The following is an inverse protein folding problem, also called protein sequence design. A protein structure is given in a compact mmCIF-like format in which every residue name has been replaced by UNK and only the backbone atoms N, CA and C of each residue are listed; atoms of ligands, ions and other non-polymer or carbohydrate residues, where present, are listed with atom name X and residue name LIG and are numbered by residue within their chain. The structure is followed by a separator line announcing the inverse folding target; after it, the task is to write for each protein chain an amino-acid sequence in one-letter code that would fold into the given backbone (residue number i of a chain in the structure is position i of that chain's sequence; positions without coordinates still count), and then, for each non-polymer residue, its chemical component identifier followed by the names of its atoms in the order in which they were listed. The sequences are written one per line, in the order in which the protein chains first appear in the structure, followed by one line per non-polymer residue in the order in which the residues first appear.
data_IF_143938832856
#
_entry.id   IF_143938832856
#
_cell.length_a   1.000
_cell.length_b   1.000
_cell.length_c   1.000
_cell.angle_alpha   90.00
_cell.angle_beta   90.00
_cell.angle_gamma   90.00
#
_symmetry.space_group_name_H-M   'P 1'
#
loop_
_entity.id
_entity.type
_entity.pdbx_description
1 polymer ?
#
# COMPACT_ATOMS: atom_id res chain seq x y z
N UNK A 1 16.82 -8.19 -20.34
CA UNK A 1 15.11 -7.56 -19.21
C UNK A 1 14.61 -8.84 -19.03
N UNK A 2 14.32 -9.04 -20.33
CA UNK A 2 12.71 -10.31 -20.49
C UNK A 2 12.96 -11.74 -19.23
N UNK A 3 14.32 -11.87 -18.76
CA UNK A 3 13.91 -12.81 -17.68
C UNK A 3 14.11 -12.92 -16.47
N UNK A 4 13.87 -11.51 -15.78
CA UNK A 4 13.86 -10.79 -14.44
C UNK A 4 12.42 -10.30 -14.48
N UNK A 5 11.22 -9.83 -15.43
CA UNK A 5 10.13 -9.79 -15.22
C UNK A 5 9.03 -10.38 -15.65
N UNK A 6 7.98 -10.83 -14.74
CA UNK A 6 7.09 -11.74 -15.18
C UNK A 6 6.19 -11.17 -14.95
N UNK A 7 4.83 -10.61 -16.11
CA UNK A 7 3.68 -10.46 -16.20
C UNK A 7 3.01 -11.44 -15.77
N UNK A 8 2.39 -11.25 -14.53
CA UNK A 8 0.99 -12.11 -13.43
C UNK A 8 0.22 -12.23 -14.14
N UNK A 9 -0.97 -11.03 -14.48
CA UNK A 9 -2.23 -10.71 -14.97
C UNK A 9 -2.68 -11.17 -16.32
N UNK A 10 -1.38 -10.84 -17.08
CA UNK A 10 -1.63 -11.48 -18.82
C UNK A 10 -0.74 -10.62 -19.32
N UNK A 11 -0.61 -10.82 -21.08
CA UNK A 11 -0.11 -10.25 -22.41
C UNK A 11 -0.25 -8.68 -22.35
N UNK A 12 -1.98 -8.83 -21.91
CA UNK A 12 -2.91 -7.61 -22.50
C UNK A 12 -2.10 -5.90 -21.61
N UNK A 13 -1.21 -5.65 -22.59
CA UNK A 13 -0.75 -3.84 -22.02
C UNK A 13 -2.38 -2.83 -22.13
N UNK A 14 -3.54 -3.21 -22.61
CA UNK A 14 -4.77 -2.67 -22.24
C UNK A 14 -5.24 -2.77 -20.73
N UNK A 15 -5.62 -1.66 -20.93
CA UNK A 15 -5.69 -0.69 -19.43
C UNK A 15 -5.17 -0.10 -18.59
N UNK A 16 -5.53 0.55 -17.17
CA UNK A 16 -4.90 1.26 -16.59
C UNK A 16 -3.75 0.88 -15.71
N UNK A 17 -3.03 -0.50 -15.58
CA UNK A 17 -2.17 -0.94 -14.94
C UNK A 17 -1.60 -2.29 -15.78
N UNK A 18 -0.21 -1.84 -16.11
CA UNK A 18 0.42 -3.28 -16.20
C UNK A 18 0.76 -3.46 -14.85
N UNK A 19 0.55 -5.24 -14.21
CA UNK A 19 0.73 -5.71 -13.34
C UNK A 19 2.30 -6.64 -13.78
N UNK A 20 3.20 -6.09 -13.26
CA UNK A 20 4.76 -7.07 -13.16
C UNK A 20 5.06 -7.19 -12.10
N UNK A 21 5.77 -8.47 -11.78
CA UNK A 21 6.53 -9.13 -10.72
C UNK A 21 7.64 -8.79 -11.21
N UNK A 22 8.94 -7.95 -10.49
CA UNK A 22 10.22 -7.86 -10.53
C UNK A 22 10.80 -9.11 -9.76
N UNK A 23 11.25 -9.95 -10.93
CA UNK A 23 12.27 -11.32 -9.72
C UNK A 23 13.77 -10.80 -9.46
N UNK A 24 14.22 -11.57 -8.83
CA UNK A 24 14.88 -11.47 -7.81
C UNK A 24 16.37 -10.88 -9.38
N UNK A 25 17.31 -9.50 -8.46
CA UNK A 25 18.14 -8.89 -9.30
C UNK A 25 17.47 -8.17 -10.34
N UNK A 26 16.43 -7.95 -10.84
CA UNK A 26 15.49 -7.08 -11.67
C UNK A 26 14.96 -5.89 -11.26
N UNK A 27 15.49 -5.74 -9.56
CA UNK A 27 15.18 -4.19 -9.14
C UNK A 27 15.25 -2.89 -9.75
N UNK A 28 16.75 -3.08 -9.61
CA UNK A 28 17.13 -1.52 -9.97
C UNK A 28 17.23 -1.59 -11.73
N UNK A 29 17.62 -2.71 -12.52
CA UNK A 29 17.50 -2.25 -14.04
C UNK A 29 15.70 -1.66 -14.52
N UNK A 30 14.54 -2.70 -13.64
CA UNK A 30 13.52 -2.24 -14.30
C UNK A 30 13.22 -0.32 -13.50
N UNK A 31 13.57 -0.13 -11.84
CA UNK A 31 13.12 0.94 -11.95
C UNK A 31 13.91 2.28 -13.15
N UNK A 32 14.89 1.69 -13.46
CA UNK A 32 16.13 2.78 -14.50
C UNK A 32 15.31 2.85 -15.66
N UNK A 33 14.63 1.77 -16.13
CA UNK A 33 13.97 1.47 -17.32
C UNK A 33 12.96 2.51 -17.40
N UNK A 34 11.83 2.52 -16.48
CA UNK A 34 10.87 2.64 -16.01
C UNK A 34 11.17 4.28 -15.95
N UNK A 35 11.91 4.91 -15.50
CA UNK A 35 12.43 6.04 -15.01
C UNK A 35 12.98 6.95 -16.30
N UNK A 36 13.71 6.26 -17.24
CA UNK A 36 14.30 6.44 -18.73
C UNK A 36 12.64 6.96 -19.58
N UNK A 37 11.92 6.36 -19.32
CA UNK A 37 10.63 6.18 -19.68
C UNK A 37 10.00 7.32 -19.60
N UNK A 38 10.06 8.31 -18.39
CA UNK A 38 9.53 9.43 -17.72
C UNK A 38 8.59 8.96 -17.00
N UNK A 39 8.57 7.70 -16.51
CA UNK A 39 7.44 7.08 -15.24
C UNK A 39 7.95 7.69 -13.67
N UNK A 40 7.16 8.08 -13.31
CA UNK A 40 8.03 8.40 -12.02
C UNK A 40 7.16 7.06 -10.87
N UNK A 41 7.82 6.47 -9.66
CA UNK A 41 7.63 5.63 -8.56
C UNK A 41 6.33 6.33 -7.82
N UNK A 42 5.56 5.90 -7.36
CA UNK A 42 4.22 5.75 -5.77
C UNK A 42 4.40 4.77 -5.48
N UNK A 43 4.71 4.27 -4.38
CA UNK A 43 4.73 3.38 -3.73
C UNK A 43 3.28 3.69 -3.02
N UNK A 44 2.94 2.09 -2.97
CA UNK A 44 1.74 1.85 -2.48
C UNK A 44 1.40 1.07 -1.01
N UNK A 45 1.70 -0.06 -1.19
CA UNK A 45 1.99 -1.19 -0.32
C UNK A 45 4.01 -1.38 -0.16
N UNK A 46 4.30 -2.07 1.16
CA UNK A 46 5.37 -2.61 1.01
C UNK A 46 5.51 -3.74 -0.10
N UNK A 47 6.99 -3.00 -1.01
CA UNK A 47 7.08 -4.04 -2.22
C UNK A 47 6.31 -3.60 -3.25
N UNK A 48 5.51 -3.15 -3.28
CA UNK A 48 3.99 -2.90 -4.64
C UNK A 48 4.47 -1.26 -4.66
N UNK A 49 4.99 -0.54 -6.05
CA UNK A 49 5.56 0.53 -6.45
C UNK A 49 4.37 0.77 -7.49
N UNK A 50 3.80 1.62 -7.34
CA UNK A 50 2.95 2.45 -8.86
C UNK A 50 3.68 3.32 -9.94
N UNK A 51 3.66 2.88 -10.80
CA UNK A 51 4.61 4.04 -11.78
C UNK A 51 3.78 4.85 -13.06
N UNK A 52 3.69 6.15 -12.75
CA UNK A 52 2.90 6.71 -13.00
C UNK A 52 3.83 8.03 -14.27
N UNK A 53 2.77 8.28 -15.01
CA UNK A 53 3.67 9.68 -16.10
C UNK A 53 3.11 10.98 -15.01
N UNK A 54 3.42 11.92 -15.54
CA UNK A 54 2.89 13.24 -14.87
C UNK A 54 2.64 13.79 -16.11
N UNK A 55 2.05 15.16 -16.18
CA UNK A 55 1.00 15.19 -15.11
C UNK A 55 -0.54 14.55 -14.81
N UNK A 56 -1.16 14.28 -15.95
CA UNK A 56 -2.18 13.21 -16.32
C UNK A 56 -2.60 12.45 -14.93
N UNK A 57 -1.04 11.92 -14.02
CA UNK A 57 -1.37 10.88 -12.62
C UNK A 57 -2.03 9.01 -13.76
N UNK A 58 -2.07 8.91 -14.39
CA UNK A 58 -2.40 7.74 -15.41
C UNK A 58 -1.09 6.86 -14.94
N UNK A 59 -1.93 5.65 -14.24
CA UNK A 59 -1.04 4.72 -13.27
C UNK A 59 -0.55 3.83 -15.26
N UNK A 60 0.69 3.67 -15.11
CA UNK A 60 1.38 3.00 -16.29
C UNK A 60 1.35 1.41 -16.01
N UNK A 61 2.09 1.14 -14.47
CA UNK A 61 2.91 0.53 -14.65
C UNK A 61 2.75 -0.12 -12.90
N UNK A 62 2.11 -1.62 -12.31
CA UNK A 62 1.72 -1.64 -10.71
C UNK A 62 2.98 -2.52 -11.26
N UNK A 63 4.33 -2.27 -10.08
CA UNK A 63 5.41 -3.68 -9.80
C UNK A 63 5.53 -3.53 -8.56
N UNK A 64 4.85 -5.12 -8.89
CA UNK A 64 5.17 -5.74 -7.60
C UNK A 64 6.76 -6.67 -7.10
N UNK A 65 7.39 -6.09 -6.29
CA UNK A 65 8.57 -6.93 -5.83
C UNK A 65 8.25 -8.39 -5.74
N UNK A 66 9.03 -9.76 -5.92
CA UNK A 66 9.18 -11.05 -5.49
C UNK A 66 8.41 -11.11 -4.04
N UNK A 67 9.18 -10.25 -3.44
CA UNK A 67 8.74 -10.78 -1.83
C UNK A 67 7.50 -9.84 -1.42
N UNK A 68 7.01 -9.24 -1.90
CA UNK A 68 5.96 -8.88 -1.97
C UNK A 68 4.21 -9.67 -2.42
N UNK A 69 4.77 -10.99 -3.43
CA UNK A 69 4.08 -11.67 -4.25
C UNK A 69 3.45 -12.31 -3.14
N UNK A 70 2.02 -12.35 -3.23
CA UNK A 70 0.68 -12.45 -1.91
C UNK A 70 0.74 -14.11 -1.55
N UNK A 71 0.91 -14.18 -0.31
CA UNK A 71 0.88 -15.22 0.09
C UNK A 71 -0.44 -16.34 -0.26
N UNK A 72 -1.19 -15.77 -0.52
CA UNK A 72 -2.84 -16.64 -0.62
C UNK A 72 -2.73 -16.97 -2.31
N UNK A 73 -1.62 -16.37 -2.97
CA UNK A 73 -1.40 -17.02 -4.97
C UNK A 73 -0.72 -18.16 -5.10
N UNK A 74 -0.44 -18.71 -6.16
CA UNK A 74 0.55 -20.15 -6.13
C UNK A 74 1.98 -19.46 -5.87
N UNK A 75 3.02 -20.42 -5.28
CA UNK A 75 4.06 -20.29 -5.07
C UNK A 75 4.54 -19.24 -6.05
N UNK A 76 5.68 -18.06 -6.29
CA UNK A 76 5.73 -17.36 -7.14
C UNK A 76 7.00 -18.33 -8.05
N UNK A 77 7.89 -19.12 -7.35
CA UNK A 77 9.04 -20.33 -8.05
C UNK A 77 8.34 -21.16 -8.87
N UNK A 78 7.04 -22.08 -8.29
CA UNK A 78 6.11 -22.68 -9.33
C UNK A 78 5.36 -22.07 -10.71
N UNK A 79 4.99 -20.41 -10.26
CA UNK A 79 4.75 -19.62 -11.41
C UNK A 79 5.47 -19.17 -12.59
N UNK A 80 6.67 -18.97 -11.80
CA UNK A 80 7.70 -19.02 -12.78
C UNK A 80 8.24 -19.93 -13.93
N UNK A 81 8.29 -21.22 -13.16
CA UNK A 81 8.54 -22.45 -13.53
C UNK A 81 7.36 -22.74 -14.73
N UNK A 82 6.27 -22.47 -14.98
CA UNK A 82 4.95 -22.65 -15.93
C UNK A 82 4.88 -21.35 -16.54
N UNK A 83 5.64 -20.72 -16.10
CA UNK A 83 5.68 -19.20 -17.01
C UNK A 83 6.26 -19.16 -18.69
N UNK A 84 5.45 -18.73 -19.90
CA UNK A 84 6.21 -18.73 -20.97
C UNK A 84 6.53 -17.32 -21.28
N UNK A 85 7.21 -17.60 -22.40
CA UNK A 85 7.72 -15.70 -23.16
C UNK A 85 6.32 -15.23 -23.63
N UNK A 86 6.33 -14.64 -23.35
CA UNK A 86 5.04 -13.50 -24.38
C UNK A 86 5.15 -13.12 -25.68
N UNK A 87 4.63 -12.02 -25.91
CA UNK A 87 4.58 -11.61 -27.49
C UNK A 87 5.59 -10.32 -27.47
N UNK A 88 5.66 -9.76 -26.24
CA UNK A 88 7.10 -9.11 -25.86
C UNK A 88 8.34 -9.79 -25.16
N UNK A 89 8.37 -10.49 -25.30
CA UNK A 89 9.74 -11.50 -24.81
C UNK A 89 9.91 -11.37 -23.70
N UNK A 90 8.78 -11.13 -22.76
CA UNK A 90 8.04 -11.19 -21.23
C UNK A 90 7.91 -12.25 -21.04
N UNK A 91 8.33 -12.88 -19.34
CA UNK A 91 7.38 -14.14 -19.22
C UNK A 91 6.09 -13.54 -18.96
N UNK A 92 4.79 -14.81 -18.58
CA UNK A 92 3.97 -14.47 -18.65
C UNK A 92 3.63 -15.38 -17.74
N UNK A 93 2.55 -15.53 -16.89
CA UNK A 93 2.13 -16.62 -15.99
C UNK A 93 1.16 -17.22 -16.78
N UNK A 94 1.09 -18.64 -16.19
CA UNK A 94 0.51 -19.70 -17.31
C UNK A 94 -0.85 -19.36 -16.89
N UNK A 95 -1.66 -19.77 -18.15
CA UNK A 95 -3.40 -19.47 -18.09
C UNK A 95 -3.74 -19.89 -16.59
N UNK A 96 -3.46 -21.29 -15.84
CA UNK A 96 -3.84 -22.10 -14.68
C UNK A 96 -3.54 -21.08 -13.35
N UNK A 97 -2.40 -20.55 -13.49
CA UNK A 97 -1.50 -19.98 -12.75
C UNK A 97 -2.95 -18.04 -12.25
N UNK A 98 -3.36 -17.81 -13.36
CA UNK A 98 -3.79 -16.95 -13.58
C UNK A 98 -5.04 -16.68 -12.87
N UNK A 99 -6.21 -18.09 -13.55
CA UNK A 99 -7.57 -17.65 -13.14
C UNK A 99 -7.68 -18.26 -11.15
N UNK A 100 -6.20 -19.03 -10.63
CA UNK A 100 -6.38 -19.07 -9.46
C UNK A 100 -5.79 -17.89 -8.18
N UNK A 101 -5.43 -16.74 -9.31
CA UNK A 101 -5.01 -16.18 -8.61
C UNK A 101 -6.20 -14.87 -8.37
N UNK A 102 -6.87 -14.73 -9.69
CA UNK A 102 -8.34 -14.24 -9.33
C UNK A 102 -9.38 -14.97 -8.30
N UNK A 103 -9.24 -16.51 -8.75
CA UNK A 103 -10.14 -16.93 -7.34
C UNK A 103 -9.19 -16.36 -5.90
N UNK A 104 -8.22 -16.54 -5.43
CA UNK A 104 -7.84 -16.07 -4.37
C UNK A 104 -8.37 -14.50 -4.12
N UNK A 105 -8.35 -13.55 -5.46
CA UNK A 105 -8.67 -12.17 -4.74
C UNK A 105 -9.84 -11.96 -4.38
N UNK A 106 -10.89 -13.11 -4.94
CA UNK A 106 -12.38 -13.27 -4.56
C UNK A 106 -12.35 -13.23 -2.99
N UNK A 107 -11.77 -14.65 -2.86
CA UNK A 107 -11.75 -15.15 -1.44
C UNK A 107 -11.45 -14.12 -0.50
N UNK A 108 -10.47 -13.13 -1.15
CA UNK A 108 -10.17 -11.84 -0.50
C UNK A 108 -10.79 -11.07 -0.11
N UNK A 109 -12.01 -11.03 -1.22
CA UNK A 109 -13.17 -9.64 -0.73
C UNK A 109 -12.99 -8.55 -1.93
N UNK A 110 -12.26 -8.92 -2.82
CA UNK A 110 -12.68 -8.58 -4.18
C UNK A 110 -13.32 -8.49 -4.79
N UNK A 111 -14.30 -7.73 -5.81
CA UNK A 111 -15.75 -7.61 -6.38
C UNK A 111 -15.70 -8.92 -7.15
N UNK A 112 -17.02 -9.56 -6.43
CA UNK A 112 -16.57 -10.81 -7.47
C UNK A 112 -17.00 -11.06 -8.89
N UNK A 113 -17.81 -10.22 -9.39
CA UNK A 113 -18.18 -9.81 -10.73
C UNK A 113 -16.69 -9.20 -11.34
N UNK A 114 -15.86 -8.21 -11.13
CA UNK A 114 -14.51 -8.26 -11.88
C UNK A 114 -13.25 -9.32 -11.85
N UNK A 115 -13.32 -9.92 -10.58
CA UNK A 115 -12.58 -11.33 -10.73
C UNK A 115 -12.91 -12.65 -11.72
N UNK A 116 -14.57 -12.49 -11.54
CA UNK A 116 -15.02 -13.78 -12.63
C UNK A 116 -14.85 -13.00 -14.18
N UNK A 117 -15.20 -12.07 -14.45
CA UNK A 117 -14.66 -11.31 -15.87
C UNK A 117 -13.37 -11.73 -16.78
N UNK A 118 -12.30 -11.80 -15.63
CA UNK A 118 -10.74 -11.55 -15.74
C UNK A 118 -10.59 -13.40 -15.62
N UNK A 119 -10.84 -14.07 -14.81
CA UNK A 119 -10.89 -15.11 -15.02
C UNK A 119 -11.90 -15.72 -16.64
N UNK A 120 -12.68 -15.19 -17.41
CA UNK A 120 -13.31 -15.73 -18.19
C UNK A 120 -12.22 -15.26 -19.45
N UNK A 121 -11.97 -14.10 -19.17
CA UNK A 121 -11.04 -13.57 -20.07
C UNK A 121 -9.63 -14.29 -20.29
N UNK A 122 -9.42 -15.14 -19.53
CA UNK A 122 -7.93 -15.66 -19.49
C UNK A 122 -8.14 -17.35 -19.48
N UNK A 123 -9.83 -17.62 -19.75
CA UNK A 123 -10.32 -19.05 -20.03
C UNK A 123 -10.96 -18.95 -21.56
N UNK A 124 -11.05 -17.80 -21.74
CA UNK A 124 -11.56 -17.52 -23.44
C UNK A 124 -10.01 -17.64 -24.34
N UNK A 125 -8.71 -16.64 -23.75
CA UNK A 125 -7.66 -16.74 -24.28
C UNK A 125 -6.94 -17.61 -24.83
N UNK A 126 -7.30 -18.69 -23.88
CA UNK A 126 -6.76 -19.69 -24.13
C UNK A 126 -7.07 -21.11 -24.83
N UNK A 127 -8.18 -21.07 -25.53
CA UNK A 127 -8.89 -21.95 -26.21
C UNK A 127 -9.46 -23.39 -25.58
N UNK A 128 -8.38 -23.75 -24.23
CA UNK A 128 -8.41 -24.70 -23.69
C UNK A 128 -9.21 -24.62 -22.23
N UNK A 129 -10.89 -24.01 -21.98
CA UNK A 129 -11.41 -23.60 -20.84
C UNK A 129 -11.53 -24.86 -20.40
N UNK A 130 -11.91 -25.79 -20.42
CA UNK A 130 -11.43 -27.27 -19.84
C UNK A 130 -10.67 -27.65 -19.19
N UNK A 131 -9.39 -27.84 -19.87
CA UNK A 131 -8.01 -28.45 -19.61
C UNK A 131 -7.38 -27.72 -18.37
N UNK A 132 -7.63 -26.36 -18.66
CA UNK A 132 -6.91 -25.24 -17.27
C UNK A 132 -7.64 -25.39 -16.50
N UNK A 133 -9.37 -25.51 -16.31
CA UNK A 133 -10.04 -25.57 -14.96
C UNK A 133 -9.65 -26.71 -14.31
N UNK A 134 -9.37 -28.01 -15.00
CA UNK A 134 -9.22 -29.21 -14.53
C UNK A 134 -7.36 -29.25 -13.92
N UNK A 135 -6.55 -28.37 -15.04
CA UNK A 135 -5.29 -28.01 -14.55
C UNK A 135 -5.29 -27.30 -12.81
N UNK A 136 -6.50 -26.41 -12.93
CA UNK A 136 -6.40 -25.30 -11.67
C UNK A 136 -6.87 -26.11 -10.60
N UNK A 137 -7.75 -26.95 -10.72
CA UNK A 137 -8.39 -27.74 -9.72
C UNK A 137 -7.20 -29.01 -9.26
N UNK A 138 -6.49 -29.80 -10.03
CA UNK A 138 -5.12 -30.53 -9.64
C UNK A 138 -4.19 -29.69 -8.92
N UNK A 139 -3.73 -28.50 -8.48
CA UNK A 139 -3.02 -27.35 -8.36
C UNK A 139 -3.61 -26.77 -6.96
N UNK A 140 -4.74 -26.99 -7.10
CA UNK A 140 -5.37 -26.18 -5.81
C UNK A 140 -7.46 -26.71 -6.05
N UNK A 141 -8.09 -27.50 -5.45
CA UNK A 141 -9.20 -27.80 -5.67
C UNK A 141 -10.21 -26.95 -5.42
N UNK A 142 -9.95 -25.88 -4.25
CA UNK A 142 -10.94 -25.13 -3.67
C UNK A 142 -11.15 -24.19 -4.51
N UNK A 143 -9.92 -23.59 -4.86
CA UNK A 143 -9.75 -22.43 -5.79
C UNK A 143 -9.99 -22.53 -7.55
N UNK A 144 -9.50 -23.94 -7.76
CA UNK A 144 -10.13 -24.43 -9.26
C UNK A 144 -11.74 -24.66 -9.31
N UNK A 145 -12.29 -24.66 -8.06
CA UNK A 145 -13.75 -24.64 -7.78
C UNK A 145 -14.50 -23.28 -8.41
N UNK A 146 -13.45 -22.47 -7.47
CA UNK A 146 -14.42 -21.03 -7.89
C UNK A 146 -13.98 -20.44 -8.94
N UNK A 147 -13.10 -20.98 -9.74
CA UNK A 147 -13.20 -20.70 -11.15
C UNK A 147 -13.41 -21.16 -11.63
N UNK A 148 -14.25 -22.26 -11.81
CA UNK A 148 -15.04 -22.95 -12.57
C UNK A 148 -16.36 -21.96 -12.19
N UNK A 149 -16.87 -21.65 -11.05
CA UNK A 149 -18.39 -20.84 -11.08
C UNK A 149 -17.98 -19.32 -11.72
N UNK A 150 -16.89 -18.90 -11.53
CA UNK A 150 -16.53 -17.73 -12.77
C UNK A 150 -16.65 -18.04 -13.99
N UNK A 151 -16.60 -19.24 -14.76
CA UNK A 151 -16.71 -19.60 -15.96
C UNK A 151 -17.75 -20.27 -15.93
N UNK A 152 -19.18 -20.91 -15.58
CA UNK A 152 -20.41 -20.89 -15.75
C UNK A 152 -21.37 -20.13 -15.24
N UNK A 153 -20.90 -19.49 -14.28
CA UNK A 153 -21.84 -19.04 -13.69
C UNK A 153 -22.32 -17.09 -14.03
N UNK A 154 -23.36 -16.49 -14.18
CA UNK A 154 -23.78 -15.11 -14.06
C UNK A 154 -23.20 -14.05 -13.15
N UNK A 155 -21.98 -13.63 -13.46
CA UNK A 155 -21.39 -12.46 -12.36
C UNK A 155 -21.88 -11.36 -12.01
N UNK A 156 -22.50 -10.97 -12.98
CA UNK A 156 -23.72 -9.59 -12.69
C UNK A 156 -24.37 -9.71 -11.50
N UNK A 157 -24.85 -10.63 -10.90
CA UNK A 157 -25.68 -10.48 -10.05
C UNK A 157 -25.43 -10.35 -8.61
N UNK A 158 -23.61 -10.36 -8.36
CA UNK A 158 -23.18 -10.61 -7.02
C UNK A 158 -22.11 -9.79 -7.11
N UNK A 159 -22.33 -8.72 -5.81
CA UNK A 159 -20.59 -7.92 -6.07
C UNK A 159 -19.81 -8.63 -5.07
N UNK A 160 -20.21 -9.82 -4.54
CA UNK A 160 -19.08 -10.55 -3.46
C UNK A 160 -19.58 -11.97 -3.61
N UNK A 161 -18.65 -12.56 -3.73
CA UNK A 161 -18.65 -14.08 -3.62
C UNK A 161 -19.35 -14.57 -1.98
N UNK A 162 -20.38 -15.37 -2.51
CA UNK A 162 -21.11 -15.83 -1.29
C UNK A 162 -20.43 -16.84 -0.26
N UNK A 163 -21.16 -16.40 1.17
CA UNK A 163 -20.04 -16.69 2.27
C UNK A 163 -20.03 -18.32 2.30
N UNK A 164 -21.50 -19.25 1.78
CA UNK A 164 -21.14 -20.63 1.87
C UNK A 164 -20.05 -21.17 0.57
N UNK A 165 -19.42 -20.51 -0.16
CA UNK A 165 -18.53 -20.52 -0.96
C UNK A 165 -17.12 -19.68 -0.87
N UNK A 166 -16.86 -18.77 -0.15
CA UNK A 166 -15.85 -19.13 1.25
C UNK A 166 -15.91 -19.88 1.68
N UNK A 167 -16.76 -19.89 2.87
CA UNK A 167 -16.89 -21.15 4.07
C UNK A 167 -16.21 -22.35 3.49
N UNK A 168 -16.61 -23.22 2.43
CA UNK A 168 -16.19 -24.45 1.65
C UNK A 168 -14.67 -24.24 1.12
N UNK A 169 -14.28 -22.85 0.36
CA UNK A 169 -13.21 -22.80 0.06
C UNK A 169 -11.80 -22.43 1.20
N UNK A 170 -12.68 -21.94 2.18
CA UNK A 170 -11.24 -21.99 3.14
C UNK A 170 -11.49 -23.47 4.03
N UNK A 171 -12.20 -24.44 4.17
CA UNK A 171 -12.14 -25.98 4.51
C UNK A 171 -10.87 -26.74 3.42
N UNK A 172 -11.28 -26.41 1.93
CA UNK A 172 -10.43 -26.81 0.89
C UNK A 172 -9.24 -26.63 0.72
N UNK A 173 -8.72 -25.11 0.81
CA UNK A 173 -7.46 -24.82 0.40
C UNK A 173 -6.65 -24.11 1.36
N UNK A 174 -5.72 -23.75 2.11
CA UNK A 174 -4.70 -23.61 2.63
C UNK A 174 -4.52 -21.70 2.06
N UNK A 175 -4.34 -21.55 0.51
CA UNK A 175 -4.65 -20.35 0.19
C UNK A 175 -5.70 -19.42 0.63
N UNK A 176 -6.74 -20.59 0.03
CA UNK A 176 -8.17 -19.85 0.53
C UNK A 176 -8.55 -19.07 2.10
N UNK A 177 -7.58 -19.95 2.61
CA UNK A 177 -7.36 -18.99 4.00
C UNK A 177 -6.68 -18.40 4.51
N UNK A 178 -5.37 -18.11 3.68
CA UNK A 178 -4.44 -16.65 3.40
C UNK A 178 -5.38 -15.53 2.63
N UNK A 179 -6.35 -16.47 1.87
CA UNK A 179 -6.66 -14.72 1.35
C UNK A 179 -8.13 -13.84 2.37
N UNK A 180 -8.64 -15.03 3.01
CA UNK A 180 -9.73 -14.69 4.00
C UNK A 180 -9.30 -13.58 4.85
N UNK A 181 -7.42 -14.43 5.75
CA UNK A 181 -7.12 -13.60 6.22
C UNK A 181 -7.06 -12.12 5.80
N UNK A 182 -5.85 -12.29 4.91
CA UNK A 182 -5.67 -11.03 4.33
C UNK A 182 -7.16 -9.76 4.00
N UNK A 183 -7.86 -10.21 3.87
CA UNK A 183 -9.37 -9.53 4.03
C UNK A 183 -9.56 -9.02 5.36
N UNK A 184 -9.05 -9.61 6.58
CA UNK A 184 -9.48 -9.40 8.43
C UNK A 184 -8.28 -8.78 8.52
N UNK A 185 -7.10 -9.05 8.22
CA UNK A 185 -6.02 -8.45 9.05
C UNK A 185 -4.50 -7.85 8.20
N UNK A 186 -5.32 -7.99 6.54
CA UNK A 186 -4.13 -6.65 5.56
C UNK A 186 -3.39 -8.32 5.43
N UNK A 187 -2.36 -7.86 4.49
CA UNK A 187 -1.30 -8.77 3.65
C UNK A 187 0.01 -9.05 4.53
N UNK A 188 -0.10 -9.98 4.89
CA UNK A 188 1.35 -10.55 5.38
C UNK A 188 2.24 -10.35 4.71
N UNK A 189 3.20 -9.63 4.26
CA UNK A 189 4.54 -9.30 4.03
C UNK A 189 5.55 -10.76 3.47
N UNK A 190 5.35 -11.16 2.42
CA UNK A 190 6.37 -12.03 2.60
C UNK A 190 7.73 -11.85 2.62
N UNK A 191 8.78 -12.47 3.09
CA UNK A 191 10.42 -12.02 3.17
C UNK A 191 10.59 -12.44 2.36
N UNK A 192 11.48 -11.19 1.86
CA UNK A 192 12.77 -11.21 0.46
C UNK A 192 13.22 -12.69 0.42
N UNK A 193 13.13 -12.93 -1.03
CA UNK A 193 14.45 -13.87 -1.67
C UNK A 193 15.61 -13.79 -1.72
N UNK A 194 15.74 -12.38 -1.85
CA UNK A 194 16.92 -11.62 -1.64
C UNK A 194 17.95 -11.86 -0.01
N UNK A 195 18.93 -11.91 -0.01
CA UNK A 195 19.75 -12.57 0.97
C UNK A 195 19.89 -11.51 1.90
N UNK A 196 19.59 -11.70 2.97
CA UNK A 196 19.13 -10.73 3.99
C UNK A 196 21.00 -9.94 4.40
N UNK A 197 20.21 -8.77 4.15
CA UNK A 197 21.54 -7.57 4.43
C UNK A 197 22.03 -7.96 5.62
N UNK A 198 23.26 -7.73 6.49
CA UNK A 198 23.89 -8.20 7.68
C UNK A 198 23.83 -7.12 8.98
N UNK A 199 23.09 -6.15 8.04
CA UNK A 199 22.68 -4.85 9.03
C UNK A 199 21.73 -3.99 8.40
N UNK A 200 20.42 -4.60 8.54
CA UNK A 200 19.10 -3.89 7.70
C UNK A 200 18.80 -2.43 8.80
N UNK A 201 18.75 -1.64 8.41
CA UNK A 201 18.30 -0.29 8.88
C UNK A 201 16.95 0.49 8.63
N UNK A 202 16.58 1.16 9.59
CA UNK A 202 15.16 1.30 9.53
C UNK A 202 15.62 3.26 9.75
N UNK A 203 15.21 3.55 8.35
CA UNK A 203 15.34 5.19 8.55
C UNK A 203 13.72 5.87 8.28
N UNK A 204 13.47 6.63 9.09
CA UNK A 204 11.96 7.24 9.13
C UNK A 204 12.01 8.93 8.58
N UNK A 205 11.52 8.89 7.83
CA UNK A 205 11.15 10.28 7.62
C UNK A 205 10.36 11.07 7.61
N UNK A 206 10.06 12.17 7.94
CA UNK A 206 8.95 12.73 8.73
C UNK A 206 8.98 14.29 8.43
N UNK A 207 7.99 15.02 7.97
CA UNK A 207 8.06 16.58 7.25
C UNK A 207 6.08 16.90 6.63
N UNK A 208 5.78 18.06 6.76
CA UNK A 208 4.47 18.20 6.07
C UNK A 208 4.31 17.97 4.61
N UNK A 209 3.21 18.11 4.35
CA UNK A 209 2.87 17.84 2.49
C UNK A 209 3.43 18.68 1.57
N UNK A 210 4.55 18.47 0.78
CA UNK A 210 5.67 18.93 0.10
C UNK A 210 7.06 19.83 0.61
N UNK A 211 6.90 18.89 1.60
CA UNK A 211 8.50 18.82 2.29
C UNK A 211 9.58 17.73 1.22
N UNK A 212 8.94 17.23 0.38
CA UNK A 212 10.10 16.10 -0.19
C UNK A 212 10.58 14.71 0.33
N UNK A 213 9.08 14.49 1.39
CA UNK A 213 9.64 13.00 1.75
C UNK A 213 9.65 12.19 0.92
N UNK A 214 8.75 11.77 -0.07
CA UNK A 214 8.76 10.78 -0.91
C UNK A 214 9.84 10.63 -2.29
N UNK A 215 10.48 12.31 -2.77
CA UNK A 215 11.77 12.43 -3.43
C UNK A 215 12.89 11.62 -2.74
N UNK A 216 12.70 12.02 -0.70
CA UNK A 216 14.00 11.84 -0.27
C UNK A 216 14.40 9.88 0.13
N UNK A 217 13.03 9.54 0.07
CA UNK A 217 12.55 8.39 -0.07
C UNK A 217 13.15 7.01 -0.80
N UNK A 218 13.02 7.54 -2.23
CA UNK A 218 13.10 6.77 -3.49
C UNK A 218 14.70 7.23 -3.87
N UNK A 219 15.05 8.16 -3.28
CA UNK A 219 16.95 8.74 -3.55
C UNK A 219 17.69 7.59 -2.32
N UNK A 220 16.93 7.40 -1.23
CA UNK A 220 17.23 6.43 0.08
C UNK A 220 17.35 5.15 -0.34
N UNK A 221 15.92 4.58 -1.42
CA UNK A 221 16.06 3.48 -2.17
C UNK A 221 16.77 3.11 -3.23
N UNK A 222 17.05 4.43 -4.14
CA UNK A 222 18.06 4.45 -5.05
C UNK A 222 19.39 3.62 -4.69
N UNK A 223 19.70 4.50 -3.35
CA UNK A 223 21.30 4.47 -3.07
C UNK A 223 21.24 3.02 -2.37
N UNK A 224 20.63 2.25 -1.73
CA UNK A 224 20.99 0.72 -1.32
C UNK A 224 21.00 -0.33 -2.31
N UNK A 225 20.04 0.03 -3.35
CA UNK A 225 19.93 -0.76 -4.63
C UNK A 225 21.46 -0.29 -5.72
N UNK A 226 21.90 0.76 -5.49
CA UNK A 226 23.26 0.60 -5.93
C UNK A 226 24.39 -0.10 -5.50
N UNK A 227 23.63 -0.02 -4.09
CA UNK A 227 25.13 -0.86 -3.16
C UNK A 227 24.72 -2.44 -2.88
N UNK A 228 23.64 -2.94 -3.92
CA UNK A 228 22.95 -4.10 -3.71
C UNK A 228 22.41 -4.66 -2.58
N UNK A 229 22.05 -4.15 -1.98
CA UNK A 229 21.20 -4.02 -0.51
C UNK A 229 19.79 -4.04 -0.94
N UNK A 230 19.21 -4.78 -0.46
CA UNK A 230 17.45 -4.76 -0.37
C UNK A 230 16.75 -4.12 0.49
N UNK A 231 15.99 -3.08 -0.49
CA UNK A 231 15.22 -1.62 0.53
C UNK A 231 14.43 -1.59 -0.13
N UNK A 232 12.92 -1.48 0.49
CA UNK A 232 11.77 -1.17 0.19
C UNK A 232 11.48 0.09 1.15
N UNK A 233 10.84 1.06 0.51
CA UNK A 233 9.53 2.18 1.36
C UNK A 233 8.30 1.40 1.79
N UNK A 234 8.00 1.66 2.98
CA UNK A 234 6.86 1.38 3.74
C UNK A 234 6.26 2.72 3.94
N UNK A 235 5.07 2.96 3.29
CA UNK A 235 4.38 4.15 3.35
C UNK A 235 3.52 3.93 4.73
N UNK A 236 3.30 5.03 5.89
CA UNK A 236 2.41 4.83 6.99
C UNK A 236 1.33 6.00 6.37
N UNK A 237 0.32 5.55 6.59
CA UNK A 237 -1.09 6.51 7.01
C UNK A 237 -1.54 6.29 7.89
N UNK A 238 -1.81 7.75 8.97
CA UNK A 238 -2.81 7.28 9.96
C UNK A 238 -4.43 7.04 9.76
N UNK A 239 -4.68 5.97 10.31
CA UNK A 239 -6.08 5.28 9.82
C UNK A 239 -6.42 5.06 8.85
N UNK A 240 -5.32 4.56 8.10
CA UNK A 240 -5.65 3.79 6.52
C UNK A 240 -6.10 2.19 6.74
N UNK A 241 -5.49 1.52 7.60
CA UNK A 241 -6.11 0.04 7.91
C UNK A 241 -7.45 0.20 8.61
N UNK A 242 -8.37 0.96 8.84
CA UNK A 242 -9.05 1.23 9.03
C UNK A 242 -10.52 1.14 8.59
N UNK A 243 -10.34 0.31 7.33
CA UNK A 243 -11.47 -0.46 6.97
C UNK A 243 -12.67 -1.19 7.67
N UNK A 244 -11.73 -2.19 8.26
CA UNK A 244 -12.50 -3.16 8.65
C UNK A 244 -13.20 -2.60 10.22
N UNK A 245 -12.58 -1.39 10.92
CA UNK A 245 -13.14 -0.72 11.94
C UNK A 245 -14.17 0.20 11.46
N UNK A 246 -13.85 0.66 9.90
CA UNK A 246 -15.51 1.19 9.37
C UNK A 246 -16.38 0.08 9.27
N UNK A 247 -16.67 -0.78 9.54
CA UNK A 247 -17.90 -2.05 9.12
C UNK A 247 -18.47 -1.72 10.97
N UNK A 248 -17.46 -2.33 11.29
CA UNK A 248 -17.23 -2.31 13.07
C UNK A 248 -18.07 -1.20 14.11
N UNK A 249 -18.01 0.46 13.50
CA UNK A 249 -18.05 1.33 13.47
C UNK A 249 -19.59 1.67 13.47
N UNK A 250 -19.56 1.07 12.01
CA UNK A 250 -21.29 0.97 11.03
C UNK A 250 -21.92 -0.17 12.28
N UNK A 251 -21.89 -1.21 12.52
CA UNK A 251 -22.29 -1.71 13.47
C UNK A 251 -22.97 -1.09 14.69
N UNK A 252 -21.54 -1.28 15.04
CA UNK A 252 -21.88 -0.18 16.28
C UNK A 252 -22.99 1.20 16.36
N UNK A 253 -22.91 1.84 15.89
CA UNK A 253 -23.81 2.92 14.99
C UNK A 253 -24.95 2.27 15.00
N UNK A 254 -25.54 1.35 14.27
CA UNK A 254 -26.97 0.72 13.88
C UNK A 254 -26.83 0.44 15.33
N UNK A 255 -25.96 -0.37 16.08
CA UNK A 255 -26.79 -1.59 17.41
C UNK A 255 -26.94 0.05 18.60
N UNK A 256 -26.38 1.29 18.74
CA UNK A 256 -26.78 2.61 19.35
C UNK A 256 -27.93 3.24 18.97
N UNK A 257 -28.47 3.11 18.13
CA UNK A 257 -29.81 4.04 17.65
C UNK A 257 -29.58 5.44 17.60
N UNK A 258 -28.33 5.69 17.61
CA UNK A 258 -27.96 7.32 17.46
C UNK A 258 -28.36 7.66 15.97
N UNK A 259 -29.34 8.17 15.52
CA UNK A 259 -29.87 8.70 14.27
C UNK A 259 -29.40 10.27 14.42
N UNK A 260 -28.18 10.32 14.28
CA UNK A 260 -27.94 11.92 14.47
C UNK A 260 -25.95 11.46 13.28
N UNK A 261 -26.66 12.10 11.56
CA UNK A 261 -25.65 12.07 10.87
C UNK A 261 -24.02 12.64 11.18
N UNK A 262 -23.48 11.46 11.36
CA UNK A 262 -22.16 12.09 11.95
C UNK A 262 -21.84 12.29 10.27
N UNK A 263 -21.31 13.32 9.91
CA UNK A 263 -20.64 13.48 8.42
C UNK A 263 -19.09 13.23 8.47
N UNK A 264 -18.73 12.11 8.48
CA UNK A 264 -17.53 11.22 8.91
C UNK A 264 -17.38 11.51 7.06
N UNK A 265 -16.62 12.39 6.57
CA UNK A 265 -15.57 12.85 5.86
C UNK A 265 -14.40 12.50 5.44
N UNK A 266 -14.57 11.13 5.43
CA UNK A 266 -13.84 10.09 5.62
C UNK A 266 -13.57 9.91 3.94
N UNK A 267 -12.93 11.02 2.77
CA UNK A 267 -12.58 10.71 1.87
C UNK A 267 -12.01 9.56 1.39
N UNK A 268 -12.79 8.62 0.39
CA UNK A 268 -12.94 7.64 -0.19
C UNK A 268 -11.42 6.93 -0.05
N UNK A 269 -10.65 5.92 -0.06
CA UNK A 269 -9.16 5.67 0.34
C UNK A 269 -8.62 5.51 -1.47
N UNK A 270 -10.34 5.07 -2.49
CA UNK A 270 -10.28 4.59 -4.03
C UNK A 270 -10.51 5.63 -5.06
N UNK A 271 -9.49 6.39 -5.30
CA UNK A 271 -9.60 7.25 -6.55
C UNK A 271 -9.15 6.57 -7.37
N UNK A 272 -10.20 6.27 -8.26
CA UNK A 272 -9.82 5.15 -9.24
C UNK A 272 -11.06 5.62 -10.53
N UNK A 273 -10.43 7.65 -11.37
CA UNK A 273 -11.60 7.78 -12.62
C UNK A 273 -12.64 7.35 -12.46
N UNK A 274 -13.74 8.45 -13.21
CA UNK A 274 -14.35 8.96 -14.23
C UNK A 274 -14.75 9.81 -13.99
N UNK A 275 -14.59 11.09 -14.50
CA UNK A 275 -15.07 12.09 -14.49
C UNK A 275 -16.79 12.78 -13.80
N UNK A 276 -16.25 13.39 -13.39
CA UNK A 276 -17.21 14.41 -12.57
C UNK A 276 -16.74 15.98 -12.39
N UNK A 277 -17.49 16.86 -13.15
CA UNK A 277 -17.60 18.27 -13.34
C UNK A 277 -16.83 19.24 -12.29
N UNK A 278 -15.26 19.68 -12.56
CA UNK A 278 -15.42 20.88 -11.66
C UNK A 278 -15.95 21.82 -11.50
N UNK A 279 -16.42 22.00 -9.72
CA UNK A 279 -17.39 22.87 -9.37
C UNK A 279 -18.03 22.62 -7.89
N UNK A 280 -16.68 22.30 -7.55
CA UNK A 280 -17.51 22.44 -5.79
C UNK A 280 -15.68 22.04 -5.29
N UNK A 281 -15.11 23.14 -4.79
CA UNK A 281 -14.19 23.10 -3.70
C UNK A 281 -15.12 22.66 -2.29
N UNK A 282 -13.91 21.77 -2.34
CA UNK A 282 -13.69 20.63 -0.48
C UNK A 282 -14.01 22.23 0.58
N UNK A 283 -14.73 22.92 0.70
CA UNK A 283 -14.64 23.76 1.67
C UNK A 283 -15.02 22.97 3.44
N UNK A 284 -14.23 21.67 3.30
CA UNK A 284 -14.19 21.00 4.96
C UNK A 284 -13.27 21.08 5.54
N UNK A 285 -12.66 21.71 5.22
CA UNK A 285 -10.75 21.97 6.07
C UNK A 285 -10.91 22.99 7.20
N UNK A 286 -11.91 23.39 7.38
CA UNK A 286 -12.35 25.01 8.51
C UNK A 286 -13.05 25.34 9.73
N UNK A 287 -13.94 24.26 9.79
CA UNK A 287 -14.53 23.78 10.59
C UNK A 287 -13.86 23.61 12.35
N UNK A 288 -13.11 23.52 13.00
CA UNK A 288 -12.83 23.47 14.56
C UNK A 288 -13.74 22.49 14.43
N UNK A 289 -13.92 20.88 14.62
CA UNK A 289 -14.93 20.03 15.16
C UNK A 289 -14.97 20.61 16.36
N UNK A 290 -16.31 20.57 16.29
CA UNK A 290 -16.76 20.73 18.03
C UNK A 290 -16.66 19.89 18.61
N UNK A 291 -15.61 19.65 19.72
CA UNK A 291 -14.83 18.76 20.41
C UNK A 291 -16.29 17.94 21.40
N UNK A 292 -16.50 16.86 20.34
CA UNK A 292 -17.36 15.91 21.44
C UNK A 292 -16.87 15.34 22.16
N UNK A 293 -16.63 15.60 23.26
CA UNK A 293 -15.77 15.01 24.27
C UNK A 293 -16.16 13.55 24.83
N UNK A 294 -17.19 12.37 24.35
CA UNK A 294 -17.64 11.31 24.19
C UNK A 294 -16.69 10.37 24.28
N UNK A 295 -16.84 9.32 25.34
CA UNK A 295 -16.40 7.97 25.42
C UNK A 295 -15.87 7.58 24.26
N UNK A 296 -16.78 7.46 23.48
CA UNK A 296 -16.87 6.70 21.76
C UNK A 296 -15.69 7.91 21.23
N UNK A 297 -15.33 9.02 20.85
CA UNK A 297 -14.65 9.15 20.58
C UNK A 297 -13.09 9.49 21.13
N UNK A 298 -12.82 8.87 22.17
CA UNK A 298 -11.60 8.33 22.94
C UNK A 298 -11.28 6.69 22.20
N UNK A 299 -12.64 6.31 22.60
CA UNK A 299 -12.57 4.55 21.61
C UNK A 299 -11.93 4.93 20.23
N UNK A 300 -12.75 5.87 18.90
CA UNK A 300 -12.51 5.60 18.07
C UNK A 300 -11.01 6.20 18.19
N UNK A 301 -10.11 7.25 18.67
CA UNK A 301 -8.76 7.29 19.00
C UNK A 301 -7.70 6.96 18.91
N UNK A 302 -8.32 6.41 20.20
CA UNK A 302 -7.29 4.77 20.54
C UNK A 302 -7.16 3.76 19.49
N UNK A 303 -8.59 3.37 18.83
CA UNK A 303 -8.09 2.60 17.69
C UNK A 303 -7.41 2.95 16.72
N UNK A 304 -7.59 4.60 16.08
CA UNK A 304 -6.46 4.83 15.05
C UNK A 304 -5.69 4.74 15.64
N UNK A 305 -5.11 4.94 16.90
CA UNK A 305 -3.67 5.17 17.01
C UNK A 305 -3.29 3.47 17.56
N UNK A 306 -3.69 2.36 18.08
CA UNK A 306 -3.45 1.16 17.57
C UNK A 306 -3.39 0.57 16.12
N UNK A 307 -4.00 1.11 15.56
CA UNK A 307 -3.97 0.76 13.81
C UNK A 307 -2.40 1.42 13.54
N UNK A 308 -2.47 2.71 13.56
CA UNK A 308 -0.79 3.18 13.32
C UNK A 308 0.52 2.52 13.80
N UNK A 309 0.14 2.01 15.24
CA UNK A 309 1.16 0.68 15.85
C UNK A 309 1.27 -0.42 14.86
N UNK A 310 -0.01 -0.58 14.94
CA UNK A 310 0.51 -1.98 14.27
C UNK A 310 1.03 -1.91 12.61
N UNK A 311 1.07 -0.97 11.98
CA UNK A 311 1.46 -0.57 10.66
C UNK A 311 3.10 -0.24 11.24
N UNK A 312 3.44 0.31 11.78
CA UNK A 312 4.55 1.26 12.52
C UNK A 312 5.35 -0.66 12.92
N UNK A 313 4.54 -1.26 13.66
CA UNK A 313 5.52 -2.71 14.05
C UNK A 313 5.73 -3.40 13.09
N UNK A 314 4.78 -3.28 11.48
CA UNK A 314 4.66 -4.04 10.63
C UNK A 314 6.27 -3.59 9.86
N UNK A 315 6.85 -2.38 9.55
CA UNK A 315 7.86 -1.53 9.80
C UNK A 315 9.15 -2.37 10.09
N UNK A 316 9.03 -2.88 11.49
CA UNK A 316 9.96 -2.78 12.59
C UNK A 316 10.47 -4.56 12.08
N UNK A 317 9.21 -5.77 11.75
CA UNK A 317 9.53 -6.70 11.59
C UNK A 317 10.17 -6.69 9.61
N UNK A 318 9.47 -5.92 9.07
CA UNK A 318 10.38 -6.38 7.20
C UNK A 318 11.65 -6.00 7.81
N UNK A 319 12.62 -4.53 8.77
CA UNK A 319 13.75 -4.85 9.03
C UNK A 319 14.04 -6.18 9.94
N UNK A 320 13.88 -6.63 10.76
CA UNK A 320 14.27 -7.96 11.14
C UNK A 320 14.46 -9.21 10.30
N UNK A 321 13.59 -8.58 8.59
CA UNK A 321 14.10 -9.92 7.43
C UNK A 321 15.09 -9.70 7.12
N UNK A 322 15.93 -8.68 6.91
CA UNK A 322 17.36 -8.59 6.39
C UNK A 322 16.79 -7.31 5.44
N UNK A 323 16.23 -6.34 5.75
CA UNK A 323 16.01 -5.20 4.31
C UNK A 323 16.09 -3.84 5.06
N UNK A 324 16.57 -3.31 4.24
CA UNK A 324 16.71 -1.64 4.42
C UNK A 324 15.22 -1.45 4.60
N UNK A 325 14.38 -0.71 5.89
CA UNK A 325 12.67 0.28 5.42
C UNK A 325 12.94 1.91 5.80
N UNK A 326 12.88 2.69 4.36
CA UNK A 326 12.98 3.41 4.66
C UNK A 326 11.09 4.19 5.01
N UNK A 327 10.76 4.48 6.07
CA UNK A 327 9.32 4.88 5.82
C UNK A 327 8.82 6.66 5.87
N UNK A 328 8.18 6.48 4.96
CA UNK A 328 7.65 7.58 4.21
C UNK A 328 6.44 7.81 5.24
N UNK A 329 6.72 8.84 6.07
CA UNK A 329 5.67 9.01 7.75
C UNK A 329 6.79 8.26 8.85
N UNK A 330 6.22 8.47 9.96
CA UNK A 330 6.45 7.44 11.26
C UNK A 330 6.01 8.58 12.22
N UNK A 331 6.59 8.47 13.46
CA UNK A 331 5.65 8.50 14.76
C UNK A 331 5.39 10.00 15.10
N UNK A 332 6.59 11.00 14.52
CA UNK A 332 6.29 12.84 14.42
C UNK A 332 5.08 12.78 13.71
N UNK A 333 5.20 12.63 12.42
CA UNK A 333 3.89 12.77 11.51
C UNK A 333 2.51 11.77 12.15
N UNK A 334 2.45 10.76 12.68
CA UNK A 334 1.54 10.18 13.63
C UNK A 334 1.30 10.95 14.44
N UNK A 335 1.77 11.77 15.30
CA UNK A 335 1.66 12.43 16.49
C UNK A 335 0.79 13.87 15.73
N UNK A 336 1.47 14.10 14.84
CA UNK A 336 1.40 15.70 14.54
C UNK A 336 0.09 15.26 13.83
N UNK A 337 -0.69 14.47 13.24
CA UNK A 337 -1.80 14.24 12.52
C UNK A 337 -2.67 13.60 14.05
N UNK A 338 -2.68 13.29 15.01
CA UNK A 338 -3.61 12.67 15.87
C UNK A 338 -3.66 13.70 16.19
N UNK A 339 -3.10 15.32 16.99
CA UNK A 339 -3.07 16.39 17.53
C UNK A 339 -3.86 17.08 16.39
N UNK A 340 -4.01 17.43 15.35
CA UNK A 340 -4.46 18.22 14.51
C UNK A 340 -5.33 18.25 14.19
N UNK A 341 -6.14 16.33 14.23
CA UNK A 341 -7.86 16.20 13.83
C UNK A 341 -8.37 15.90 14.96
N UNK A 342 -7.68 15.23 16.23
CA UNK A 342 -8.16 14.81 17.38
C UNK A 342 -8.43 15.90 18.74
N UNK A 343 -6.80 16.49 18.24
CA UNK A 343 -6.60 17.19 19.64
C UNK A 343 -5.43 16.30 20.45
N UNK A 344 -5.14 16.79 21.87
CA UNK A 344 -3.97 16.13 22.92
C UNK A 344 -5.07 15.04 23.72
N UNK A 345 -5.26 13.40 23.04
CA UNK A 345 -4.85 12.47 23.91
C UNK A 345 -3.81 11.81 24.42
N UNK A 346 -3.57 12.09 25.64
CA UNK A 346 -2.54 11.49 26.45
C UNK A 346 -2.63 10.03 26.29
N UNK A 347 -3.62 8.80 26.48
CA UNK A 347 -3.72 7.68 25.75
C UNK A 347 -2.61 7.03 24.80
N UNK A 348 -3.50 8.05 23.80
CA UNK A 348 -3.58 7.70 22.31
C UNK A 348 -1.69 8.42 22.25
N UNK A 349 -1.23 8.86 22.57
CA UNK A 349 0.09 9.88 22.65
C UNK A 349 1.05 8.69 23.16
N UNK A 350 0.72 8.32 24.27
CA UNK A 350 1.37 7.57 24.74
C UNK A 350 1.53 5.98 24.25
N UNK A 351 0.31 5.76 23.76
CA UNK A 351 0.00 4.15 22.92
C UNK A 351 0.88 4.22 21.48
N UNK A 352 1.52 5.85 20.84
CA UNK A 352 2.36 5.99 19.59
C UNK A 352 3.53 5.79 20.28
N UNK A 353 3.73 6.53 21.30
CA UNK A 353 5.38 6.56 21.63
C UNK A 353 6.01 5.20 21.66
N UNK A 354 4.62 4.39 22.37
CA UNK A 354 5.12 3.10 23.32
C UNK A 354 5.62 2.01 21.63
N UNK A 355 4.62 2.09 21.49
CA UNK A 355 4.35 1.01 20.44
C UNK A 355 5.22 1.04 19.15
N UNK A 356 5.41 2.55 18.41
CA UNK A 356 6.53 2.62 17.70
C UNK A 356 7.68 1.81 17.42
N UNK A 357 7.94 1.45 16.94
CA UNK A 357 9.80 0.83 16.62
C UNK A 357 10.71 1.92 16.44
N UNK A 358 11.69 1.84 17.43
CA UNK A 358 12.44 3.05 17.40
C UNK A 358 13.41 2.64 15.75
N UNK A 359 13.22 3.91 15.19
CA UNK A 359 14.01 4.19 13.96
C UNK A 359 15.79 3.72 13.84
N UNK A 360 16.52 3.61 13.48
CA UNK A 360 18.12 3.48 13.55
C UNK A 360 18.12 5.05 13.11
N UNK A 361 17.84 5.69 12.09
CA UNK A 361 18.15 7.20 12.00
C UNK A 361 16.43 7.50 11.53
N UNK A 362 16.09 8.90 12.15
CA UNK A 362 14.97 9.86 12.11
C UNK A 362 15.27 11.41 11.80
N UNK A 363 14.27 11.13 10.44
CA UNK A 363 14.69 12.70 10.05
C UNK A 363 13.63 13.65 9.74
N UNK A 364 13.38 14.69 10.42
CA UNK A 364 12.54 15.78 10.45
C UNK A 364 13.06 16.51 8.69
N UNK A 365 12.19 16.48 7.61
CA UNK A 365 12.16 17.29 6.26
C UNK A 365 11.91 19.08 6.69
N UNK A 366 12.47 19.50 7.49
CA UNK A 366 11.77 20.90 7.72
C UNK A 366 11.55 22.32 6.45
N UNK A 367 10.50 22.60 6.56
CA UNK A 367 10.04 23.72 5.07
C UNK A 367 9.13 24.89 5.70
N UNK A 368 9.37 25.53 5.33
CA UNK A 368 8.23 26.52 5.44
C UNK A 368 6.80 26.46 5.37
N UNK A 369 5.71 26.85 5.98
CA UNK A 369 4.14 26.09 5.40
C UNK A 369 3.51 26.88 3.84
N UNK A 370 4.45 28.11 3.81
CA UNK A 370 4.25 28.99 2.26
C UNK A 370 4.88 27.97 1.08
N UNK A 371 6.42 27.72 1.53
CA UNK A 371 6.22 26.75 0.41
C UNK A 371 6.37 25.77 0.03
N UNK A 372 6.17 24.57 0.99
CA UNK A 372 4.88 23.61 0.84
C UNK A 372 3.78 23.98 0.18
N UNK A 373 2.99 25.12 0.46
CA UNK A 373 1.79 25.43 -0.12
C UNK A 373 2.00 25.32 -1.82
N UNK A 374 2.94 26.42 -1.87
CA UNK A 374 3.59 26.52 -3.01
C UNK A 374 3.87 25.06 -4.13
N UNK A 375 4.38 24.24 -3.66
CA UNK A 375 4.82 22.79 -4.20
C UNK A 375 4.08 21.75 -4.32
N UNK A 376 2.86 22.33 -3.73
CA UNK A 376 1.99 21.24 -3.55
C UNK A 376 0.51 22.16 -3.48
N UNK A 377 -0.13 23.33 -4.50
CA UNK A 377 -1.14 23.76 -4.70
C UNK A 377 -2.31 23.13 -4.65
N UNK A 378 -3.37 23.53 -3.58
CA UNK A 378 -4.52 22.68 -3.53
C UNK A 378 -4.47 21.36 -2.21
N UNK A 379 -3.48 21.22 -1.89
CA UNK A 379 -3.54 19.73 -1.72
C UNK A 379 -3.86 20.08 -0.03
N UNK A 380 -3.21 21.18 0.71
CA UNK A 380 -3.59 21.34 1.76
C UNK A 380 -4.01 22.57 2.02
N UNK A 381 -5.05 23.67 3.02
CA UNK A 381 -4.92 24.75 3.30
C UNK A 381 -3.85 25.68 3.69
N UNK A 382 -3.28 26.40 3.89
CA UNK A 382 -2.15 27.15 4.40
C UNK A 382 -2.25 27.20 6.13
N UNK A 383 -3.06 27.62 6.11
CA UNK A 383 -3.97 27.63 7.87
C UNK A 383 -3.28 26.04 8.58
N UNK A 384 -3.68 25.22 7.49
CA UNK A 384 -3.38 23.97 8.01
C UNK A 384 -2.16 23.53 8.06
N UNK A 385 -1.01 24.11 7.20
CA UNK A 385 -0.01 23.48 6.81
C UNK A 385 0.64 24.62 7.76
N UNK A 386 0.61 25.63 8.23
CA UNK A 386 0.99 26.48 9.46
C UNK A 386 0.55 25.46 10.78
N UNK A 387 -0.15 25.24 11.27
CA UNK A 387 -0.71 24.53 12.46
C UNK A 387 0.21 23.48 12.51
N UNK A 388 0.53 22.55 11.28
CA UNK A 388 1.18 21.27 11.06
C UNK A 388 2.92 21.94 11.83
N UNK A 389 2.88 22.73 11.12
CA UNK A 389 4.63 23.23 11.39
C UNK A 389 4.87 23.94 12.73
N UNK A 390 3.82 24.51 13.54
CA UNK A 390 4.42 24.58 14.86
C UNK A 390 3.91 23.07 15.60
N UNK A 391 3.30 22.47 15.28
CA UNK A 391 3.13 20.70 15.93
C UNK A 391 4.22 20.06 15.85
N UNK A 392 5.25 20.09 14.51
CA UNK A 392 6.17 19.68 14.53
C UNK A 392 7.21 20.45 15.06
N UNK A 393 7.19 21.70 15.33
CA UNK A 393 8.28 22.45 16.22
C UNK A 393 8.25 21.77 17.46
N UNK A 394 6.56 22.34 18.04
CA UNK A 394 6.68 21.95 19.67
C UNK A 394 7.45 19.89 19.67
N UNK A 395 6.99 19.41 18.71
CA UNK A 395 7.28 17.46 19.33
C UNK A 395 8.36 17.21 19.03
N UNK A 396 9.64 18.20 18.48
CA UNK A 396 10.99 17.60 17.96
C UNK A 396 11.70 17.79 18.71
N UNK A 397 11.75 18.47 19.75
CA UNK A 397 12.76 18.43 20.92
C UNK A 397 12.71 17.30 21.75
N UNK A 398 11.51 16.53 21.93
CA UNK A 398 11.70 15.01 22.78
C UNK A 398 11.49 13.62 21.43
N UNK A 399 11.81 13.98 20.01
CA UNK A 399 11.76 12.95 19.11
C UNK A 399 12.97 11.90 18.81
N UNK A 400 14.06 13.23 18.96
CA UNK A 400 15.18 12.25 18.87
C UNK A 400 15.29 12.01 17.29
N UNK A 401 15.10 13.31 16.50
CA UNK A 401 14.96 13.36 14.68
C UNK A 401 15.90 14.21 14.51
N UNK A 402 17.16 13.90 13.72
CA UNK A 402 17.64 14.75 13.02
C UNK A 402 16.99 15.57 11.85
N UNK A 403 17.05 17.28 11.81
CA UNK A 403 16.37 18.30 11.97
C UNK A 403 16.68 18.77 10.28
N UNK A 404 16.56 18.47 8.97
CA UNK A 404 17.23 19.05 8.05
C UNK A 404 16.56 19.88 7.32
N UNK A 405 16.97 21.01 6.80
CA UNK A 405 16.64 22.07 5.99
C UNK A 405 16.08 21.84 4.75
N UNK A 406 14.40 21.38 4.37
CA UNK A 406 14.04 20.95 2.74
C UNK A 406 14.02 22.30 2.30
N UNK A 407 14.32 23.12 2.79
CA UNK A 407 14.20 24.78 1.50
C UNK A 407 15.69 24.65 0.86
N UNK A 408 16.75 23.77 0.65
CA UNK A 408 17.94 24.02 0.35
C UNK A 408 17.91 23.36 -0.94
N UNK A 409 19.05 23.04 -2.04
CA UNK A 409 18.70 22.03 -2.97
C UNK A 409 17.99 20.88 -2.85
N UNK A 410 17.90 19.93 -3.79
CA UNK A 410 17.41 18.61 -3.15
C UNK A 410 18.71 17.84 -3.36
N UNK A 411 19.84 17.79 -3.87
CA UNK A 411 21.14 17.24 -3.81
C UNK A 411 21.84 17.50 -2.24
N UNK A 412 21.56 18.75 -1.58
CA UNK A 412 21.87 18.95 -0.31
C UNK A 412 21.46 18.09 0.46
N UNK A 413 19.81 18.46 0.21
CA UNK A 413 19.07 17.68 1.55
C UNK A 413 19.48 16.03 1.13
N UNK A 414 19.31 15.63 -0.19
CA UNK A 414 19.89 13.97 -0.22
C UNK A 414 20.81 13.38 0.60
N UNK A 415 22.00 14.38 0.25
CA UNK A 415 23.19 13.68 0.81
C UNK A 415 23.26 14.21 2.35
N UNK A 416 22.69 15.13 2.77
CA UNK A 416 22.27 15.19 4.32
C UNK A 416 21.40 13.65 5.20
N UNK A 417 20.56 13.55 4.13
CA UNK A 417 19.84 12.05 5.01
C UNK A 417 20.46 10.98 4.47
N UNK A 418 21.29 11.01 3.69
CA UNK A 418 22.39 10.05 3.07
C UNK A 418 23.31 9.70 4.42
N UNK A 419 24.35 10.82 4.39
CA UNK A 419 25.39 11.06 5.89
C UNK A 419 24.17 10.61 7.02
N UNK A 420 23.06 11.09 7.26
CA UNK A 420 22.25 10.82 8.75
C UNK A 420 21.80 9.33 8.34
N UNK A 421 21.65 8.60 7.56
CA UNK A 421 21.25 7.08 7.35
C UNK A 421 22.27 6.23 7.32
N UNK A 422 23.77 6.69 7.22
CA UNK A 422 24.95 6.17 7.01
C UNK A 422 25.57 6.11 8.33
N UNK A 423 25.45 7.19 9.22
CA UNK A 423 26.22 6.98 10.47
C UNK A 423 25.57 5.50 11.38
#
# INVERSE_FOLDING_TARGET
MGTHLLLWRGEDLTGNDLDVVVLPGGGAPVARALRAAGLVPAPQDPGRVLWRRLPDLDVVVDVLADHAWPAMYPPLPDVRRRAAPGTLGLLVAAPVDRVLVHAAEAVAGRPWSRCATRVRSVLEASGEAAEVLAAARAVDPALGRIAGLAWSGDPATAEHLGAGEVARALAGSPRARRAARTRLVGEPVTRPATPPVARPRMIALSGMDGAGKSTASLALLDHFERLDEAALVHWTRVGADLGLLVHVGRIARRLLRRDRSVSVAVEDPQGGSAEAPSGQASGAAGAAVERRGGLLDGVWVLAVALSSVRAARHAGRLRRSGVHVVCDRWLLDALVDLRLRYGRHRVAEWLLRRGFPRPDVAVLLRVEARAAAVRKPGDQPLVVLEAMARLYDELTPRAGVVVVDAARADTDVLAEVLRAGSA
#
